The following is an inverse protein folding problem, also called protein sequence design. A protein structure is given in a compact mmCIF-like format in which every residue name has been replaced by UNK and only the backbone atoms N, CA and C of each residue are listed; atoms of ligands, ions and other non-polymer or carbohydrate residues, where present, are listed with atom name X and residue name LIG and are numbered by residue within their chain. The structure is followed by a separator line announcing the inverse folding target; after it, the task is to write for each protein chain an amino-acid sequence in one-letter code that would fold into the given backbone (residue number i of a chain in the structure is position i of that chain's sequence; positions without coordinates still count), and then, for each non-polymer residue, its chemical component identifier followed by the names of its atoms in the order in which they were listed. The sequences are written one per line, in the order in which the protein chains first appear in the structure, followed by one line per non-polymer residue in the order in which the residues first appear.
data_IF_021689059632
#
_entry.id   IF_021689059632
#
_cell.length_a   1.000
_cell.length_b   1.000
_cell.length_c   1.000
_cell.angle_alpha   90.00
_cell.angle_beta   90.00
_cell.angle_gamma   90.00
#
_symmetry.space_group_name_H-M   'P 1'
#
loop_
_entity.id
_entity.type
_entity.pdbx_description
1 polymer ?
#
# COMPACT_ATOMS: atom_id res chain seq x y z
N UNK A 1 10.05 23.46 13.08
CA UNK A 1 10.20 23.11 14.43
C UNK A 1 8.65 22.67 14.83
N UNK A 2 8.05 21.29 15.37
CA UNK A 2 6.88 20.71 15.61
C UNK A 2 5.72 21.01 14.27
N UNK A 3 5.49 21.82 13.39
CA UNK A 3 5.04 21.57 12.43
C UNK A 3 5.77 20.45 11.35
N UNK A 4 7.32 20.18 11.28
CA UNK A 4 7.96 19.11 10.93
C UNK A 4 7.59 18.07 11.49
N UNK A 5 7.73 18.41 12.60
CA UNK A 5 7.56 17.13 13.45
C UNK A 5 6.18 16.46 13.40
N UNK A 6 5.08 16.86 13.21
CA UNK A 6 3.82 16.64 13.27
C UNK A 6 4.10 15.74 11.62
N UNK A 7 4.24 16.46 10.69
CA UNK A 7 4.21 16.19 9.37
C UNK A 7 5.04 14.72 9.50
N UNK A 8 6.62 15.20 9.89
CA UNK A 8 7.08 13.42 9.53
C UNK A 8 6.71 12.08 10.59
N UNK A 9 5.56 12.50 10.95
CA UNK A 9 5.34 11.67 11.99
C UNK A 9 3.39 11.27 11.74
N UNK A 10 3.06 12.43 11.36
CA UNK A 10 1.56 12.15 11.25
C UNK A 10 0.72 10.82 10.94
N UNK A 11 1.42 10.23 9.28
CA UNK A 11 1.21 9.47 8.74
C UNK A 11 1.03 7.98 9.35
N UNK A 12 2.25 7.86 10.86
CA UNK A 12 2.48 6.64 11.40
C UNK A 12 3.06 5.79 10.41
N UNK A 13 3.34 4.59 10.50
CA UNK A 13 4.03 3.31 10.01
C UNK A 13 3.45 2.73 8.62
N UNK A 14 1.83 2.71 8.70
CA UNK A 14 1.06 3.01 7.97
C UNK A 14 -0.32 3.38 7.37
N UNK A 15 -0.30 4.56 6.50
CA UNK A 15 -1.40 5.64 6.67
C UNK A 15 -2.22 4.92 5.76
N UNK A 16 -3.94 5.80 5.90
CA UNK A 16 -4.58 5.71 5.00
C UNK A 16 -4.17 6.80 3.75
N UNK A 17 -4.17 6.29 2.63
CA UNK A 17 -4.43 7.22 1.42
C UNK A 17 -5.96 7.45 1.10
N UNK A 18 -5.55 8.58 0.66
CA UNK A 18 -6.98 8.84 -0.02
C UNK A 18 -7.03 10.25 -1.17
N UNK A 19 -7.55 10.56 -2.23
CA UNK A 19 -7.38 11.68 -2.78
C UNK A 19 -6.57 13.08 -2.51
N UNK A 20 -6.89 13.10 -1.39
CA UNK A 20 -6.65 14.05 -0.77
C UNK A 20 -5.40 14.73 -0.33
N UNK A 21 -4.56 13.44 0.28
CA UNK A 21 -3.32 13.24 0.67
C UNK A 21 -2.72 12.36 0.08
N UNK A 22 -2.67 12.07 -1.34
CA UNK A 22 -1.89 11.21 -1.98
C UNK A 22 -0.77 12.00 -2.54
N UNK A 23 -0.22 13.27 -2.55
CA UNK A 23 0.54 13.81 -2.59
C UNK A 23 1.65 13.84 -1.94
N UNK A 24 0.97 13.89 -0.43
CA UNK A 24 1.80 13.70 1.05
C UNK A 24 2.86 12.47 1.44
N UNK A 25 2.75 11.19 0.48
CA UNK A 25 3.59 10.30 0.59
C UNK A 25 4.60 10.26 0.12
N UNK A 26 6.14 10.28 0.73
CA UNK A 26 7.17 9.47 -0.09
C UNK A 26 7.76 8.21 -0.64
N UNK A 27 8.29 8.53 -1.90
CA UNK A 27 8.76 7.36 -2.55
C UNK A 27 10.13 6.69 -1.80
N UNK A 28 10.24 5.87 -1.92
CA UNK A 28 9.89 4.54 -3.01
C UNK A 28 8.72 4.20 -1.74
N UNK A 29 6.71 3.63 -1.99
CA UNK A 29 5.61 3.52 -1.78
C UNK A 29 5.64 2.23 -2.32
N UNK A 30 4.81 1.60 -0.71
CA UNK A 30 3.89 0.53 -1.15
C UNK A 30 2.51 0.53 -1.10
N UNK A 31 1.68 0.52 -1.79
CA UNK A 31 0.40 0.72 -1.76
C UNK A 31 -0.32 -0.30 -1.78
N UNK A 32 -0.99 -0.83 -0.60
CA UNK A 32 -2.60 -1.49 -0.11
C UNK A 32 -3.27 -1.04 -0.93
N UNK A 33 -4.30 -1.61 -1.80
CA UNK A 33 -5.80 -1.57 -2.20
C UNK A 33 -6.61 -2.54 -1.50
N UNK A 34 -7.50 -2.57 -1.04
CA UNK A 34 -8.33 -3.49 -0.45
C UNK A 34 -9.78 -2.86 -0.56
N UNK A 35 -10.74 -3.61 -0.13
CA UNK A 35 -12.03 -3.06 0.22
C UNK A 35 -12.05 -2.55 2.00
N UNK A 36 -11.86 -1.35 1.51
CA UNK A 36 -12.07 -0.63 3.21
C UNK A 36 -12.91 -0.19 3.35
N UNK A 37 -13.72 -0.68 4.85
CA UNK A 37 -15.08 -0.49 5.53
C UNK A 37 -14.90 -0.36 6.95
N UNK A 38 -15.00 0.77 7.66
CA UNK A 38 -14.71 0.81 9.08
C UNK A 38 -16.37 0.97 9.62
N UNK A 39 -17.47 1.27 8.86
CA UNK A 39 -18.69 0.98 9.44
C UNK A 39 -19.26 -0.73 9.36
N UNK A 40 -19.38 -0.89 8.45
CA UNK A 40 -20.08 -2.11 8.02
C UNK A 40 -18.79 -3.45 7.93
N UNK A 41 -17.65 -3.12 7.92
CA UNK A 41 -16.24 -4.62 8.10
C UNK A 41 -15.47 -3.97 8.59
N UNK A 42 -15.12 -3.53 9.85
CA UNK A 42 -14.14 -2.74 10.96
C UNK A 42 -13.30 -4.12 10.96
N UNK A 43 -13.42 -5.28 11.29
CA UNK A 43 -12.93 -6.61 11.50
C UNK A 43 -11.91 -6.78 10.10
N UNK A 44 -12.30 -6.84 9.17
CA UNK A 44 -11.60 -7.25 7.92
C UNK A 44 -11.23 -6.45 7.91
N UNK A 45 -10.92 -5.07 7.61
CA UNK A 45 -10.51 -3.62 7.97
C UNK A 45 -9.30 -3.93 8.70
N UNK A 46 -9.34 -3.97 9.85
CA UNK A 46 -8.21 -4.23 10.86
C UNK A 46 -7.59 -5.18 10.76
N UNK A 47 -7.77 -6.97 10.09
CA UNK A 47 -7.11 -7.88 9.70
C UNK A 47 -6.19 -7.75 8.67
N UNK A 48 -6.60 -6.93 7.19
CA UNK A 48 -5.70 -6.19 6.49
C UNK A 48 -4.11 -5.26 7.42
N UNK A 49 -5.11 -4.65 7.71
CA UNK A 49 -4.13 -3.76 8.57
C UNK A 49 -2.48 -3.97 9.30
N UNK A 50 -3.47 -4.81 10.59
CA UNK A 50 -2.13 -5.76 10.66
C UNK A 50 -0.94 -6.78 10.22
N UNK A 51 -2.05 -6.72 8.86
CA UNK A 51 -0.99 -7.39 8.20
C UNK A 51 0.11 -6.93 7.94
N UNK A 52 -0.25 -5.93 7.19
CA UNK A 52 0.58 -4.51 6.38
C UNK A 52 1.43 -4.16 7.50
N UNK A 53 0.80 -3.66 8.83
CA UNK A 53 1.68 -3.14 9.47
C UNK A 53 2.84 -4.29 10.19
N UNK A 54 2.57 -5.45 9.99
CA UNK A 54 3.79 -6.53 10.50
C UNK A 54 4.79 -6.11 9.31
N UNK A 55 4.88 -6.39 7.79
CA UNK A 55 5.95 -5.98 7.04
C UNK A 55 6.39 -4.69 7.24
N UNK A 56 5.53 -4.06 7.06
CA UNK A 56 5.96 -2.54 7.08
C UNK A 56 7.04 -2.48 8.32
N UNK A 57 6.96 -3.22 9.92
CA UNK A 57 7.75 -2.96 10.89
C UNK A 57 9.02 -3.43 10.42
N UNK A 58 9.05 -4.32 9.74
CA UNK A 58 10.55 -4.82 8.82
C UNK A 58 11.12 -4.51 7.89
N UNK A 59 10.72 -3.28 7.20
CA UNK A 59 11.16 -2.41 6.25
C UNK A 59 10.69 -0.88 5.70
N UNK A 60 10.26 -0.80 6.88
CA UNK A 60 10.27 0.56 7.71
C UNK A 60 11.69 1.61 7.16
N UNK A 61 12.68 0.61 6.57
CA UNK A 61 13.93 2.21 6.10
C UNK A 61 14.29 1.95 4.69
N UNK A 62 12.98 1.28 4.06
CA UNK A 62 13.44 0.89 2.82
C UNK A 62 12.41 1.39 1.82
N UNK A 63 10.75 1.38 2.41
CA UNK A 63 9.97 2.03 1.80
C UNK A 63 8.54 2.12 2.37
N UNK A 64 8.17 3.53 2.12
CA UNK A 64 6.87 4.14 2.75
C UNK A 64 5.64 3.35 2.56
N UNK A 65 4.47 2.90 3.76
CA UNK A 65 3.23 2.33 3.44
C UNK A 65 2.19 2.67 3.43
N UNK A 66 1.11 2.31 2.67
CA UNK A 66 0.05 3.33 2.39
C UNK A 66 -1.23 2.17 2.53
N UNK A 67 -2.32 2.52 2.49
CA UNK A 67 -3.62 1.49 2.15
C UNK A 67 -4.52 2.93 1.75
N UNK A 68 -5.04 2.09 0.58
CA UNK A 68 -6.10 3.04 0.08
C UNK A 68 -7.29 2.31 -0.05
N UNK A 69 -8.43 2.23 -0.54
CA UNK A 69 -10.05 2.23 -0.97
C UNK A 69 -10.07 1.67 -2.76
N UNK A 70 -10.29 0.57 -2.63
CA UNK A 70 -10.37 -0.48 -3.66
C UNK A 70 -11.58 1.09 -4.89
N UNK A 71 -12.47 1.25 -4.13
CA UNK A 71 -14.03 1.90 -4.57
C UNK A 71 -13.48 3.59 -4.47
N UNK A 72 -12.40 4.46 -4.05
CA UNK A 72 -12.28 5.18 -4.18
C UNK A 72 -10.89 5.28 -5.60
N UNK A 73 -10.11 4.31 -5.62
CA UNK A 73 -9.13 4.56 -6.72
C UNK A 73 -9.43 3.51 -7.81
N UNK A 74 -10.35 2.84 -8.13
CA UNK A 74 -10.85 2.69 -9.34
C UNK A 74 -10.51 3.02 -10.37
N UNK A 75 -10.41 4.13 -10.93
CA UNK A 75 -9.95 4.98 -12.13
C UNK A 75 -8.05 4.55 -12.28
N UNK A 76 -7.63 4.93 -11.01
CA UNK A 76 -6.45 4.77 -10.91
C UNK A 76 -5.77 2.74 -11.25
N UNK A 77 -6.87 2.08 -10.23
CA UNK A 77 -6.54 0.74 -10.68
C UNK A 77 -6.70 -0.02 -12.07
N UNK A 78 -7.78 0.70 -12.52
CA UNK A 78 -7.79 0.21 -14.30
C UNK A 78 -6.57 0.83 -15.54
N UNK A 79 -6.68 2.15 -15.09
CA UNK A 79 -4.58 2.85 -15.42
C UNK A 79 -3.92 2.04 -15.55
N UNK A 80 -4.00 1.45 -14.37
CA UNK A 80 -2.53 0.16 -14.56
C UNK A 80 -2.62 -0.74 -14.79
N UNK A 81 -3.97 -1.51 -15.62
CA UNK A 81 -4.02 -2.67 -16.19
C UNK A 81 -5.10 -4.17 -14.78
N UNK A 82 -5.40 -3.16 -13.53
CA UNK A 82 -5.68 -4.14 -12.39
C UNK A 82 -7.75 -3.54 -13.27
N UNK A 83 -8.18 -5.19 -13.53
CA UNK A 83 -9.71 -4.55 -13.98
C UNK A 83 -10.70 -5.76 -13.00
N UNK A 84 -9.54 -6.43 -12.32
CA UNK A 84 -10.88 -7.26 -11.52
C UNK A 84 -10.58 -6.73 -9.60
N UNK A 85 -10.73 -5.92 -9.29
CA UNK A 85 -11.03 -5.57 -7.97
C UNK A 85 -12.35 -5.68 -7.05
N UNK A 86 -12.74 -6.48 -6.83
CA UNK A 86 -14.31 -7.32 -6.86
C UNK A 86 -13.89 -8.41 -5.55
N UNK A 87 -12.38 -8.96 -5.84
CA UNK A 87 -12.48 -10.05 -4.68
C UNK A 87 -11.93 -8.93 -3.51
N UNK A 88 -12.27 -9.69 -2.46
CA UNK A 88 -12.28 -9.25 -0.98
C UNK A 88 -10.49 -9.97 -0.91
N UNK A 89 -9.56 -9.53 -1.79
CA UNK A 89 -7.79 -9.89 -2.16
C UNK A 89 -7.53 -8.51 -2.41
N UNK A 90 -6.31 -8.34 -1.68
CA UNK A 90 -5.83 -7.18 -1.46
C UNK A 90 -4.67 -7.26 -2.80
N UNK A 91 -4.73 -5.60 -3.65
CA UNK A 91 -3.85 -5.90 -4.67
C UNK A 91 -2.74 -4.88 -4.01
N UNK A 92 -1.80 -5.04 -4.36
CA UNK A 92 -0.26 -4.43 -3.84
C UNK A 92 0.16 -3.91 -5.13
N UNK A 93 0.71 -2.86 -4.60
CA UNK A 93 1.21 -1.63 -5.96
C UNK A 93 2.05 -0.90 -4.90
N UNK A 94 3.96 -1.45 -6.03
CA UNK A 94 5.01 -0.73 -5.47
C UNK A 94 5.48 0.21 -6.30
N UNK A 95 5.90 1.58 -5.65
CA UNK A 95 5.99 2.40 -6.80
C UNK A 95 7.58 3.02 -6.21
N UNK A 96 8.55 2.80 -7.25
CA UNK A 96 10.21 2.86 -6.65
C UNK A 96 10.45 4.32 -7.09
N UNK A 97 11.31 4.92 -6.67
CA UNK A 97 11.95 5.95 -6.54
C UNK A 97 12.15 7.13 -8.48
N UNK A 98 12.04 5.85 -9.10
CA UNK A 98 11.96 6.61 -10.68
C UNK A 98 10.91 6.58 -10.76
N UNK A 99 9.49 6.58 -10.26
CA UNK A 99 8.18 6.71 -10.52
C UNK A 99 7.82 5.56 -11.37
N UNK A 100 8.65 4.35 -11.16
CA UNK A 100 7.93 2.96 -11.79
C UNK A 100 7.25 2.18 -10.97
N UNK A 101 6.12 2.04 -11.71
CA UNK A 101 5.24 1.25 -11.08
C UNK A 101 5.37 -0.45 -11.21
N UNK A 102 5.07 -1.06 -10.29
CA UNK A 102 5.32 -2.56 -10.14
C UNK A 102 4.25 -3.23 -9.48
N UNK A 103 2.56 -3.34 -10.13
CA UNK A 103 1.33 -4.71 -9.95
C UNK A 103 1.87 -6.00 -9.35
N UNK A 104 1.74 -6.53 -8.44
CA UNK A 104 1.74 -7.92 -7.76
C UNK A 104 0.67 -8.27 -8.25
N UNK A 105 0.66 -9.18 -9.57
CA UNK A 105 -0.71 -10.16 -9.64
C UNK A 105 -1.02 -11.31 -9.09
N UNK A 106 0.09 -11.91 -8.37
CA UNK A 106 0.17 -13.20 -7.68
C UNK A 106 -1.13 -12.97 -6.78
N UNK A 107 -1.50 -14.20 -6.93
CA UNK A 107 -2.42 -14.53 -4.91
C UNK A 107 -1.82 -13.94 -3.87
N UNK A 108 -2.31 -13.13 -3.09
CA UNK A 108 -2.05 -12.79 -1.98
C UNK A 108 -2.02 -13.87 -0.88
N UNK A 109 -1.54 -15.13 -1.06
CA UNK A 109 -1.28 -16.38 -0.47
C UNK A 109 0.11 -16.20 0.24
N UNK A 110 0.31 -16.42 1.45
CA UNK A 110 1.28 -16.40 2.00
C UNK A 110 2.62 -15.64 1.94
N UNK A 111 2.99 -15.41 0.89
CA UNK A 111 4.50 -15.28 0.08
C UNK A 111 4.47 -13.39 0.43
N UNK A 112 4.52 -12.73 1.36
CA UNK A 112 4.73 -11.52 1.46
C UNK A 112 6.35 -11.90 2.04
N UNK A 113 6.97 -12.72 1.90
CA UNK A 113 8.48 -13.48 2.03
C UNK A 113 9.38 -12.75 0.55
N UNK A 114 8.17 -13.20 -0.78
CA UNK A 114 8.36 -13.13 -1.90
C UNK A 114 8.41 -11.71 -2.43
N UNK A 115 7.74 -10.70 -2.00
CA UNK A 115 7.40 -9.55 -1.97
C UNK A 115 8.96 -9.00 -2.65
N UNK A 116 10.09 -9.53 -1.62
CA UNK A 116 11.46 -8.95 -1.78
C UNK A 116 12.13 -9.87 -2.55
N UNK A 117 11.85 -10.79 -3.37
CA UNK A 117 13.01 -11.52 -4.50
C UNK A 117 12.26 -10.26 -5.94
N UNK A 118 11.47 -10.30 -5.98
CA UNK A 118 10.84 -9.65 -7.47
C UNK A 118 11.23 -8.21 -7.13
N UNK A 119 11.35 -7.18 -5.94
CA UNK A 119 11.77 -5.99 -6.20
C UNK A 119 13.57 -6.37 -5.88
N UNK A 120 13.76 -7.04 -5.28
CA UNK A 120 15.38 -7.26 -5.48
C UNK A 120 16.09 -7.91 -6.74
N UNK A 121 15.46 -8.45 -7.98
CA UNK A 121 16.05 -8.77 -8.74
C UNK A 121 16.14 -7.87 -9.70
N UNK A 122 14.70 -6.49 -9.79
CA UNK A 122 14.88 -5.39 -10.28
C UNK A 122 16.31 -4.49 -10.31
N UNK A 123 17.10 -4.88 -8.87
CA UNK A 123 18.44 -4.49 -9.45
C UNK A 123 19.74 -4.74 -9.16
N UNK A 124 19.49 -6.04 -10.06
CA UNK A 124 20.88 -6.85 -10.81
C UNK A 124 20.67 -6.77 -12.24
#
# INVERSE_FOLDING_TARGET
MLEEFIRSNYHGLVAIRTFSNRKEFDLPLVITYFKMDYEMNPKGTKYWHNRILKIASKYRNHFYFAMSSTKEFEVELREIGVNNFENDMPIVIVILETDEKFVLKDNFSWKYSMFFCTIYFIKC
#
